data_IF_395662365148
#
_entry.id   IF_395662365148
#
_cell.length_a   1.000
_cell.length_b   1.000
_cell.length_c   1.000
_cell.angle_alpha   90.00
_cell.angle_beta   90.00
_cell.angle_gamma   90.00
#
_symmetry.space_group_name_H-M   'P 1'
#
loop_
_entity.id
_entity.type
_entity.pdbx_description
1 polymer ?
#
# COMPACT_ATOMS: atom_id res chain seq x y z
N UNK A 1 -41.85 30.57 20.48
CA UNK A 1 -42.39 29.68 21.36
C UNK A 1 -42.40 28.52 19.96
N UNK A 2 -41.75 27.03 20.68
CA UNK A 2 -41.78 25.92 19.56
C UNK A 2 -40.38 25.21 19.86
N UNK A 3 -40.75 24.43 20.80
CA UNK A 3 -39.44 23.63 20.88
C UNK A 3 -39.04 22.25 19.69
N UNK A 4 -37.95 21.82 19.82
CA UNK A 4 -37.97 20.63 19.18
C UNK A 4 -36.68 20.27 19.84
N UNK A 5 -36.54 19.10 20.78
CA UNK A 5 -35.24 18.09 21.12
C UNK A 5 -35.08 17.35 20.12
N UNK A 6 -33.33 16.80 20.30
CA UNK A 6 -32.92 15.94 19.99
C UNK A 6 -31.95 15.34 20.55
N UNK A 7 -31.88 14.29 20.96
CA UNK A 7 -31.26 13.76 21.94
C UNK A 7 -29.71 13.18 21.19
N UNK A 8 -28.75 12.58 22.12
CA UNK A 8 -27.24 13.17 21.82
C UNK A 8 -26.58 12.31 20.67
N UNK A 9 -25.64 12.93 20.40
CA UNK A 9 -24.73 11.51 18.72
C UNK A 9 -24.26 10.82 19.80
N UNK A 10 -24.31 9.58 19.59
CA UNK A 10 -23.31 8.43 19.85
C UNK A 10 -22.40 8.84 19.02
N UNK A 11 -21.26 8.63 19.79
CA UNK A 11 -19.73 8.70 18.86
C UNK A 11 -19.68 7.18 18.18
N UNK A 12 -19.04 7.07 17.16
CA UNK A 12 -18.69 6.00 17.00
C UNK A 12 -17.31 6.31 16.30
N UNK A 13 -16.17 5.95 16.44
CA UNK A 13 -14.75 6.31 15.89
C UNK A 13 -14.14 6.02 14.62
N UNK A 14 -14.67 4.47 14.06
CA UNK A 14 -13.67 3.67 13.86
C UNK A 14 -14.10 3.54 12.01
N UNK A 15 -14.06 5.03 11.63
CA UNK A 15 -13.65 4.94 9.75
C UNK A 15 -12.68 5.75 9.38
N UNK A 16 -11.59 5.25 9.25
CA UNK A 16 -10.53 6.25 8.41
C UNK A 16 -10.90 5.77 6.92
N UNK A 17 -11.32 7.26 6.40
CA UNK A 17 -11.31 6.93 4.98
C UNK A 17 -10.03 7.43 4.54
N UNK A 18 -9.53 6.47 3.55
CA UNK A 18 -8.26 7.10 2.69
C UNK A 18 -8.76 7.54 1.71
N UNK A 19 -8.21 8.70 1.48
CA UNK A 19 -8.61 9.52 0.75
C UNK A 19 -7.25 9.37 -0.41
N UNK A 20 -7.72 9.00 -1.51
CA UNK A 20 -6.51 8.95 -2.84
C UNK A 20 -7.27 10.37 -3.52
N UNK A 21 -6.26 11.26 -3.79
CA UNK A 21 -6.19 12.34 -4.35
C UNK A 21 -6.01 12.60 -5.40
N UNK A 22 -7.13 12.41 -6.49
CA UNK A 22 -6.58 12.49 -8.45
C UNK A 22 -7.38 14.30 -8.63
N UNK A 23 -6.69 14.84 -8.83
CA UNK A 23 -6.99 16.21 -9.46
C UNK A 23 -7.95 16.86 -9.93
N UNK A 24 -8.59 16.23 -10.73
CA UNK A 24 -9.98 16.84 -11.50
C UNK A 24 -11.09 16.22 -10.62
N UNK A 25 -11.42 15.99 -9.30
CA UNK A 25 -12.94 15.55 -8.61
C UNK A 25 -13.03 16.84 -7.96
N UNK A 26 -14.44 17.26 -8.18
CA UNK A 26 -14.99 18.07 -7.58
C UNK A 26 -15.43 17.38 -6.09
N UNK A 27 -14.83 18.51 -5.15
CA UNK A 27 -14.51 18.14 -3.86
C UNK A 27 -15.97 17.58 -2.87
N UNK A 28 -17.16 17.42 -3.59
CA UNK A 28 -17.89 17.03 -2.77
C UNK A 28 -18.65 15.30 -3.62
N UNK A 29 -17.87 14.60 -3.75
CA UNK A 29 -18.32 13.29 -3.76
C UNK A 29 -18.22 12.31 -2.81
N UNK A 30 -18.85 12.43 -1.96
CA UNK A 30 -19.70 11.26 -1.45
C UNK A 30 -20.54 10.19 -1.89
N UNK A 31 -19.93 8.86 -1.90
CA UNK A 31 -21.28 8.13 -2.13
C UNK A 31 -22.17 8.35 -1.47
N UNK A 32 -23.11 8.65 -2.45
CA UNK A 32 -25.03 8.38 -1.84
C UNK A 32 -25.13 7.14 -1.90
N UNK A 33 -25.05 6.44 -0.48
CA UNK A 33 -25.92 5.42 -0.21
C UNK A 33 -27.67 5.64 -0.35
N UNK A 34 -27.83 4.94 -1.60
CA UNK A 34 -29.03 5.07 -1.58
C UNK A 34 -30.20 4.13 -0.84
N UNK A 35 -31.18 4.42 0.11
CA UNK A 35 -31.49 3.97 1.31
C UNK A 35 -32.58 2.88 0.27
N UNK A 36 -32.65 2.13 -0.37
CA UNK A 36 -33.65 0.97 -0.39
C UNK A 36 -33.92 -0.04 0.69
N UNK A 37 -35.42 0.19 1.04
CA UNK A 37 -36.23 -0.78 1.96
C UNK A 37 -34.89 -1.93 2.75
N UNK A 38 -35.50 -1.86 3.86
CA UNK A 38 -34.51 -2.96 4.66
C UNK A 38 -34.92 -4.30 4.62
N UNK A 39 -34.06 -4.93 3.57
CA UNK A 39 -33.83 -5.98 3.30
C UNK A 39 -32.44 -6.76 3.74
N UNK A 40 -31.24 -5.95 4.23
CA UNK A 40 -30.10 -6.58 4.42
C UNK A 40 -29.32 -6.04 3.09
N UNK A 41 -30.17 -5.40 1.72
CA UNK A 41 -28.97 -5.02 0.63
C UNK A 41 -28.43 -3.86 0.72
N UNK A 42 -26.84 -3.93 0.14
CA UNK A 42 -26.40 -2.48 0.27
C UNK A 42 -25.98 -2.78 -1.65
N UNK A 43 -26.22 -1.16 -1.85
CA UNK A 43 -26.02 -0.99 -3.17
C UNK A 43 -24.18 -0.02 -3.23
N UNK A 44 -23.13 -0.55 -3.95
CA UNK A 44 -22.49 0.39 -3.77
C UNK A 44 -21.98 1.00 -5.76
N UNK A 45 -22.08 2.35 -5.88
CA UNK A 45 -21.74 2.79 -7.22
C UNK A 45 -20.62 3.42 -7.21
N UNK A 46 -19.83 3.15 -8.51
CA UNK A 46 -18.12 3.02 -8.93
C UNK A 46 -18.36 3.09 -10.39
N UNK A 47 -17.10 3.60 -11.00
CA UNK A 47 -16.75 3.76 -11.97
C UNK A 47 -16.32 2.58 -12.74
N UNK A 48 -17.47 2.41 -14.03
CA UNK A 48 -16.74 1.29 -14.74
C UNK A 48 -15.87 1.08 -15.39
N UNK A 49 -15.42 -0.16 -14.98
CA UNK A 49 -13.87 -0.43 -16.19
C UNK A 49 -13.91 -0.88 -16.77
N UNK A 50 -14.95 -2.27 -16.90
CA UNK A 50 -15.00 -3.49 -18.11
C UNK A 50 -16.20 -3.62 -18.13
N UNK A 51 -17.21 -3.93 -19.26
CA UNK A 51 -18.53 -4.29 -19.35
C UNK A 51 -18.88 -5.64 -18.68
N UNK A 52 -19.98 -6.32 -18.51
CA UNK A 52 -20.70 -7.09 -17.67
C UNK A 52 -21.27 -7.51 -16.62
N UNK A 53 -21.88 -7.86 -16.01
CA UNK A 53 -23.03 -8.87 -14.72
C UNK A 53 -22.39 -9.69 -14.08
N UNK A 54 -22.37 -10.10 -13.32
CA UNK A 54 -21.36 -10.87 -12.31
C UNK A 54 -21.99 -11.16 -11.10
N UNK A 55 -22.17 -12.41 -10.35
CA UNK A 55 -22.95 -12.38 -8.97
C UNK A 55 -21.87 -14.13 -8.64
N UNK A 56 -21.64 -13.50 -7.26
CA UNK A 56 -20.40 -14.32 -6.65
C UNK A 56 -20.23 -13.75 -5.04
N UNK A 57 -19.61 -14.48 -4.25
CA UNK A 57 -19.24 -14.19 -2.83
C UNK A 57 -18.33 -12.83 -3.00
N UNK A 58 -18.21 -12.05 -2.04
CA UNK A 58 -17.33 -11.20 -2.11
C UNK A 58 -16.45 -11.42 -0.88
N UNK A 59 -14.97 -11.45 -1.29
CA UNK A 59 -14.13 -11.44 -0.91
C UNK A 59 -12.87 -9.88 -0.35
N UNK A 60 -12.59 -9.75 0.72
CA UNK A 60 -12.21 -8.68 1.41
C UNK A 60 -10.45 -9.02 1.18
N UNK A 61 -9.98 -8.32 0.88
CA UNK A 61 -8.62 -8.32 0.90
C UNK A 61 -8.00 -7.24 1.22
N UNK A 62 -7.66 -7.61 2.78
CA UNK A 62 -7.96 -6.25 3.48
C UNK A 62 -6.20 -6.48 3.67
N UNK A 63 -5.16 -5.88 2.65
CA UNK A 63 -3.91 -5.92 2.37
C UNK A 63 -3.22 -4.62 3.22
N UNK A 64 -2.67 -5.34 4.33
CA UNK A 64 -2.16 -3.97 5.63
C UNK A 64 -1.25 -3.16 5.11
N UNK A 65 -1.56 -2.84 3.48
CA UNK A 65 -0.71 -2.11 2.45
C UNK A 65 -0.31 -0.43 2.83
N UNK A 66 -0.82 -0.20 4.27
CA UNK A 66 -1.21 1.20 5.12
C UNK A 66 -0.77 1.45 6.48
N UNK A 67 -0.42 0.01 7.33
CA UNK A 67 -0.02 0.40 8.97
C UNK A 67 1.56 0.63 8.84
N UNK A 68 1.82 1.78 9.15
CA UNK A 68 3.24 2.26 9.54
C UNK A 68 3.22 1.30 10.62
N UNK A 69 4.62 0.75 10.20
CA UNK A 69 4.76 -0.36 11.40
C UNK A 69 4.96 -0.04 12.82
N UNK A 70 5.01 -0.93 13.72
CA UNK A 70 5.14 -0.21 14.87
C UNK A 70 6.78 -0.15 15.24
N UNK A 71 6.66 0.83 16.30
CA UNK A 71 8.19 1.59 16.50
C UNK A 71 8.79 0.96 17.71
N UNK A 72 10.11 0.61 17.46
CA UNK A 72 10.76 -0.26 18.84
C UNK A 72 12.45 0.45 19.21
N UNK A 73 12.58 0.27 20.15
CA UNK A 73 14.15 0.74 20.45
C UNK A 73 14.93 -0.55 19.46
N UNK A 74 16.03 -0.26 19.01
CA UNK A 74 16.98 -1.26 18.78
C UNK A 74 18.47 -0.65 19.65
N UNK A 75 18.79 -1.20 20.04
CA UNK A 75 20.37 -1.02 20.77
C UNK A 75 21.10 -0.86 19.63
N UNK A 76 22.27 0.08 20.14
CA UNK A 76 23.28 0.34 18.45
C UNK A 76 24.02 -1.00 18.17
N UNK A 77 24.80 -1.90 19.68
CA UNK A 77 24.74 -3.24 18.85
C UNK A 77 24.40 -4.08 18.14
N UNK A 78 23.00 -4.06 17.87
CA UNK A 78 21.92 -4.62 17.30
C UNK A 78 21.80 -4.45 15.91
N UNK A 79 22.47 -3.30 15.69
CA UNK A 79 21.72 -2.19 14.04
C UNK A 79 22.69 -3.04 13.09
N UNK A 80 23.91 -3.91 13.17
CA UNK A 80 24.20 -4.51 11.97
C UNK A 80 22.91 -5.76 12.20
N UNK A 81 22.16 -6.14 12.89
CA UNK A 81 21.39 -7.61 12.38
C UNK A 81 20.25 -7.07 11.71
N UNK A 82 19.80 -5.66 12.57
CA UNK A 82 18.85 -5.11 11.31
C UNK A 82 19.30 -4.65 9.92
N UNK A 83 20.60 -4.43 9.67
CA UNK A 83 20.61 -4.08 8.33
C UNK A 83 21.09 -5.92 7.71
N UNK A 84 21.29 -6.79 8.07
CA UNK A 84 21.32 -8.23 7.57
C UNK A 84 19.48 -8.51 7.71
N UNK A 85 18.74 -8.16 8.62
CA UNK A 85 17.43 -8.26 8.10
C UNK A 85 17.03 -7.52 6.65
N UNK A 86 17.15 -6.48 6.72
CA UNK A 86 17.30 -5.59 5.57
C UNK A 86 17.64 -6.20 4.20
N UNK A 87 18.63 -6.82 3.93
CA UNK A 87 19.34 -7.43 3.11
C UNK A 87 18.48 -8.51 2.71
N UNK A 88 18.29 -9.26 3.54
CA UNK A 88 17.32 -10.34 3.67
C UNK A 88 16.21 -10.37 2.75
N UNK A 89 15.36 -9.19 3.06
CA UNK A 89 14.22 -9.24 2.60
C UNK A 89 14.07 -8.38 1.70
N UNK A 90 15.22 -7.43 0.93
CA UNK A 90 15.37 -7.31 -0.71
C UNK A 90 15.53 -8.44 -1.04
N UNK A 91 16.64 -9.12 -0.80
CA UNK A 91 16.73 -10.54 -1.43
C UNK A 91 16.02 -11.28 -2.09
N UNK A 92 14.84 -11.57 -0.73
CA UNK A 92 13.58 -12.10 -1.04
C UNK A 92 12.36 -11.48 -2.21
N UNK A 93 12.09 -10.23 -1.62
CA UNK A 93 11.14 -9.51 -2.68
C UNK A 93 12.19 -9.51 -4.03
N UNK A 94 12.76 -9.23 -4.64
CA UNK A 94 13.51 -9.47 -5.74
C UNK A 94 13.07 -10.49 -6.45
N UNK A 95 13.40 -11.60 -5.73
CA UNK A 95 13.05 -13.05 -5.78
C UNK A 95 11.44 -13.17 -6.32
N UNK A 96 10.68 -12.62 -5.66
CA UNK A 96 9.42 -12.57 -5.32
C UNK A 96 8.61 -11.43 -7.16
N UNK A 97 9.45 -10.62 -7.17
CA UNK A 97 9.08 -9.91 -8.34
C UNK A 97 9.58 -10.07 -9.68
N UNK A 98 10.95 -10.98 -9.37
CA UNK A 98 11.76 -11.72 -10.92
C UNK A 98 10.49 -12.71 -11.13
N UNK A 99 9.74 -13.86 -10.51
CA UNK A 99 9.32 -14.57 -10.47
C UNK A 99 7.54 -14.10 -10.69
N UNK A 100 7.36 -13.07 -10.58
CA UNK A 100 6.41 -12.48 -11.09
C UNK A 100 6.28 -12.13 -12.16
N UNK A 101 7.15 -11.33 -12.50
CA UNK A 101 7.56 -11.20 -13.76
C UNK A 101 7.49 -11.93 -15.32
N UNK A 102 8.24 -13.06 -14.40
CA UNK A 102 8.14 -14.35 -15.91
C UNK A 102 7.28 -15.28 -15.98
N UNK A 103 6.06 -15.26 -14.17
CA UNK A 103 5.16 -15.53 -14.69
C UNK A 103 4.28 -14.74 -16.03
N UNK A 104 4.05 -13.21 -15.74
CA UNK A 104 3.15 -12.53 -16.62
C UNK A 104 3.68 -12.49 -17.84
N UNK A 105 5.06 -12.41 -18.06
CA UNK A 105 6.10 -12.70 -19.65
C UNK A 105 5.03 -13.65 -20.16
N UNK A 106 5.14 -14.88 -19.47
CA UNK A 106 5.07 -16.20 -20.11
C UNK A 106 3.39 -16.27 -20.54
N UNK A 107 2.02 -16.12 -19.76
CA UNK A 107 0.76 -15.76 -19.84
C UNK A 107 0.41 -14.60 -21.09
N UNK A 108 0.80 -13.04 -20.82
CA UNK A 108 0.35 -12.00 -21.01
C UNK A 108 1.54 -11.28 -22.02
N UNK A 109 2.59 -11.48 -22.17
CA UNK A 109 3.84 -11.43 -23.23
C UNK A 109 4.91 -10.29 -22.41
N UNK A 110 5.76 -10.18 -23.22
CA UNK A 110 6.69 -9.02 -22.72
C UNK A 110 6.62 -7.55 -22.21
N UNK A 111 5.63 -7.16 -23.37
CA UNK A 111 5.32 -6.05 -23.04
C UNK A 111 4.73 -5.14 -21.40
N UNK A 112 3.57 -6.52 -21.32
CA UNK A 112 2.98 -6.59 -19.70
C UNK A 112 3.67 -6.86 -18.74
N UNK A 113 5.07 -7.40 -18.91
CA UNK A 113 6.31 -7.64 -17.88
C UNK A 113 7.52 -6.14 -17.69
N UNK A 114 7.07 -5.52 -18.42
CA UNK A 114 8.23 -4.57 -18.17
C UNK A 114 7.98 -3.56 -17.42
N UNK A 115 7.09 -3.63 -16.48
CA UNK A 115 6.19 -3.06 -15.15
C UNK A 115 7.27 -2.95 -14.04
N UNK A 116 7.69 -4.56 -14.55
CA UNK A 116 8.26 -4.89 -13.15
C UNK A 116 10.02 -4.49 -13.41
N UNK A 117 10.20 -4.12 -13.99
CA UNK A 117 11.47 -3.67 -14.67
C UNK A 117 11.58 -2.32 -13.41
N UNK A 118 10.84 -1.60 -13.79
CA UNK A 118 11.27 -0.46 -12.46
C UNK A 118 10.59 -0.54 -10.86
N UNK A 119 10.04 -1.79 -10.93
CA UNK A 119 9.85 -2.19 -9.36
C UNK A 119 11.23 -2.98 -8.60
N UNK A 120 11.82 -3.67 -9.98
CA UNK A 120 13.32 -3.66 -9.19
C UNK A 120 14.16 -2.91 -9.48
N UNK A 121 14.17 -1.89 -9.90
CA UNK A 121 14.96 -0.29 -10.46
C UNK A 121 15.01 0.31 -8.63
N UNK A 122 13.75 0.37 -8.41
CA UNK A 122 13.49 1.02 -7.10
C UNK A 122 14.28 0.12 -5.82
N UNK A 123 13.46 -1.07 -6.07
CA UNK A 123 14.67 -1.74 -4.69
C UNK A 123 16.21 -2.25 -4.73
N UNK A 124 16.59 -1.22 -5.66
CA UNK A 124 18.10 -1.54 -6.05
C UNK A 124 19.17 0.51 -5.93
N UNK A 125 17.85 1.15 -5.30
CA UNK A 125 18.19 2.54 -4.94
C UNK A 125 19.51 2.22 -4.24
N UNK A 126 20.40 2.70 -4.03
CA UNK A 126 21.14 2.76 -2.88
C UNK A 126 21.22 4.06 -2.07
N UNK A 127 20.68 5.17 -2.55
CA UNK A 127 20.79 6.33 -1.76
C UNK A 127 19.20 5.93 -1.13
N UNK A 128 18.48 5.61 -1.59
CA UNK A 128 17.45 5.46 -0.73
C UNK A 128 17.70 4.11 0.57
N UNK A 129 18.87 3.19 0.45
CA UNK A 129 19.17 2.33 1.43
C UNK A 129 20.17 3.02 2.39
N UNK A 130 21.10 3.97 1.63
CA UNK A 130 21.61 4.21 2.46
C UNK A 130 21.25 5.49 3.60
N UNK A 131 19.69 5.65 2.97
CA UNK A 131 19.00 6.64 3.95
C UNK A 131 18.55 6.00 5.03
N UNK A 132 17.57 4.65 4.71
CA UNK A 132 17.66 3.57 5.90
C UNK A 132 18.32 3.41 6.66
N UNK A 133 19.91 3.20 6.37
CA UNK A 133 20.86 2.51 6.95
C UNK A 133 21.16 3.95 8.24
N UNK A 134 21.49 5.11 8.00
CA UNK A 134 21.64 5.78 8.47
C UNK A 134 20.53 6.59 10.06
N UNK A 135 19.31 6.36 8.84
CA UNK A 135 17.90 6.36 10.05
C UNK A 135 18.08 5.32 11.38
N UNK A 136 18.03 4.33 10.93
CA UNK A 136 18.48 3.04 11.85
C UNK A 136 19.67 3.41 12.83
N UNK A 137 20.66 3.93 12.49
CA UNK A 137 21.73 3.90 13.70
C UNK A 137 21.64 5.45 14.43
N UNK A 138 21.11 6.49 13.57
CA UNK A 138 20.80 7.88 14.00
C UNK A 138 19.80 7.62 15.31
N UNK A 139 18.44 7.06 14.79
CA UNK A 139 17.52 6.64 15.77
C UNK A 139 17.55 5.60 16.49
N UNK A 140 18.19 4.64 16.36
CA UNK A 140 18.45 3.59 17.25
C UNK A 140 16.77 3.09 17.29
N UNK A 141 16.54 2.71 16.18
CA UNK A 141 14.90 2.04 15.99
C UNK A 141 14.91 0.77 15.01
N UNK A 142 13.83 -0.17 14.88
CA UNK A 142 14.01 -1.06 13.98
C UNK A 142 13.97 -0.66 12.66
N UNK A 143 14.28 -2.20 11.35
CA UNK A 143 14.37 -1.47 10.51
C UNK A 143 12.79 -1.34 9.63
N UNK A 144 11.68 -2.22 9.87
CA UNK A 144 10.47 -2.11 9.29
C UNK A 144 10.53 -0.68 9.40
N UNK A 145 10.31 0.05 10.46
CA UNK A 145 10.17 1.16 10.98
C UNK A 145 10.83 2.08 9.76
N UNK A 146 11.82 1.93 10.10
CA UNK A 146 12.99 2.81 9.24
C UNK A 146 12.87 2.86 7.79
N UNK A 147 12.74 1.73 7.41
CA UNK A 147 12.38 1.25 6.28
C UNK A 147 11.15 2.15 5.22
N UNK A 148 10.11 2.44 6.07
CA UNK A 148 8.71 3.00 5.60
C UNK A 148 8.56 4.39 5.81
N UNK A 149 9.37 4.97 6.92
CA UNK A 149 9.51 6.06 6.87
C UNK A 149 10.44 7.22 5.71
N UNK A 150 11.85 6.17 5.60
CA UNK A 150 11.92 6.53 4.33
C UNK A 150 11.58 6.70 3.08
N UNK A 151 11.34 5.53 2.90
CA UNK A 151 10.34 5.11 1.66
C UNK A 151 8.79 6.35 1.60
N UNK A 152 8.51 6.22 2.38
CA UNK A 152 6.90 7.05 2.20
C UNK A 152 7.75 8.78 2.25
N UNK A 153 8.88 9.15 2.67
CA UNK A 153 9.42 10.33 2.41
C UNK A 153 9.81 10.51 1.08
N UNK A 154 10.40 9.46 0.36
CA UNK A 154 10.29 9.55 -1.15
C UNK A 154 9.71 9.30 -1.71
N UNK A 155 8.24 8.83 -1.50
CA UNK A 155 6.89 8.98 -2.12
C UNK A 155 6.33 9.78 -2.21
N UNK A 156 5.97 10.69 -1.01
CA UNK A 156 5.36 11.73 -1.14
C UNK A 156 6.40 12.62 -1.81
N UNK A 157 7.57 13.17 -2.04
CA UNK A 157 8.17 14.05 -2.62
C UNK A 157 8.30 13.71 -4.16
N UNK A 158 8.40 12.54 -5.02
CA UNK A 158 7.81 12.35 -5.88
C UNK A 158 6.37 12.71 -6.11
N UNK A 159 5.25 12.02 -5.53
CA UNK A 159 4.11 12.55 -5.87
C UNK A 159 3.41 13.99 -5.72
N UNK A 160 4.55 14.82 -5.30
CA UNK A 160 4.27 16.32 -5.26
C UNK A 160 4.63 17.36 -6.73
N UNK A 161 5.66 16.15 -7.37
CA UNK A 161 6.27 16.66 -8.86
C UNK A 161 4.55 16.72 -9.79
N UNK A 162 4.31 17.79 -10.38
CA UNK A 162 3.88 18.25 -11.48
C UNK A 162 3.51 17.05 -12.58
N UNK A 163 4.16 16.18 -12.53
CA UNK A 163 4.50 15.39 -13.73
C UNK A 163 3.71 14.23 -13.22
N UNK A 164 2.97 13.76 -14.32
CA UNK A 164 2.04 11.70 -14.13
C UNK A 164 2.60 10.88 -13.97
N UNK A 165 4.01 11.07 -14.88
CA UNK A 165 4.86 9.74 -14.92
C UNK A 165 5.73 9.83 -13.70
N UNK A 166 5.81 10.75 -13.05
CA UNK A 166 6.63 11.04 -11.87
C UNK A 166 5.65 10.18 -10.05
N UNK A 167 4.28 10.95 -10.58
CA UNK A 167 3.22 10.46 -9.56
C UNK A 167 3.25 8.79 -9.21
N UNK A 168 2.64 8.21 -10.82
CA UNK A 168 2.76 6.91 -11.16
C UNK A 168 4.06 6.03 -10.24
N UNK A 169 5.11 6.73 -10.61
CA UNK A 169 6.54 5.88 -9.43
C UNK A 169 6.35 6.68 -7.88
N UNK A 170 5.75 7.33 -7.22
CA UNK A 170 4.86 7.60 -6.58
C UNK A 170 4.55 6.07 -5.74
N UNK A 171 3.38 5.71 -6.60
CA UNK A 171 2.82 4.38 -6.14
C UNK A 171 3.73 3.20 -6.05
N UNK A 172 4.33 3.04 -7.52
CA UNK A 172 5.19 1.76 -7.86
C UNK A 172 6.11 1.78 -6.04
N UNK A 173 6.91 3.06 -5.61
CA UNK A 173 7.41 2.90 -4.63
C UNK A 173 6.75 2.52 -3.20
N UNK A 174 5.45 2.87 -2.97
CA UNK A 174 4.50 2.11 -2.00
C UNK A 174 4.28 0.65 -2.08
N UNK A 175 3.80 0.04 -3.41
CA UNK A 175 4.40 -1.40 -3.93
C UNK A 175 5.33 -1.82 -3.30
N UNK A 176 6.26 -1.49 -3.93
CA UNK A 176 7.32 -2.04 -3.35
C UNK A 176 8.25 -2.23 -1.83
N UNK A 177 7.74 -1.51 -1.40
CA UNK A 177 7.47 -0.92 0.25
C UNK A 177 6.80 -1.91 0.93
N UNK A 178 5.81 -1.98 0.50
CA UNK A 178 4.71 -3.08 1.15
C UNK A 178 5.34 -4.78 0.99
N UNK A 179 5.72 -5.01 -0.30
CA UNK A 179 6.37 -6.47 -0.63
C UNK A 179 7.74 -6.53 0.34
N UNK A 180 8.45 -5.62 0.48
CA UNK A 180 9.41 -5.39 1.29
C UNK A 180 9.08 -5.45 2.78
N UNK A 181 7.77 -4.78 3.75
CA UNK A 181 8.07 -5.04 4.85
C UNK A 181 7.29 -6.33 5.28
N UNK A 182 6.25 -6.69 4.55
CA UNK A 182 5.78 -8.15 4.50
C UNK A 182 6.85 -9.03 4.54
N UNK A 183 8.06 -9.34 3.44
CA UNK A 183 9.00 -9.62 3.57
C UNK A 183 9.72 -9.67 5.39
N UNK A 184 9.73 -8.69 5.51
CA UNK A 184 10.54 -8.21 6.75
C UNK A 184 9.95 -9.00 8.38
N UNK A 185 8.32 -9.03 8.03
CA UNK A 185 7.40 -8.90 9.10
C UNK A 185 7.38 -10.51 9.08
N UNK A 186 7.51 -11.55 7.67
CA UNK A 186 7.18 -12.99 7.69
C UNK A 186 5.26 -12.93 6.88
N UNK A 187 4.99 -11.83 6.86
CA UNK A 187 3.90 -11.90 5.98
C UNK A 187 4.06 -12.49 4.62
N UNK A 188 3.57 -13.16 4.02
CA UNK A 188 4.09 -13.52 2.78
C UNK A 188 3.10 -13.05 1.90
N UNK A 189 2.98 -13.10 0.73
CA UNK A 189 1.73 -12.66 -0.35
C UNK A 189 0.88 -13.46 -0.06
N UNK A 190 -0.16 -13.28 -0.20
CA UNK A 190 -1.59 -13.58 -0.30
C UNK A 190 -1.73 -14.48 -0.97
N UNK A 191 -2.55 -15.67 -1.06
CA UNK A 191 -1.85 -16.77 -2.45
C UNK A 191 -3.79 -16.79 -2.44
N UNK A 192 -4.22 -16.09 -3.55
CA UNK A 192 -4.96 -15.85 -3.97
C UNK A 192 -6.10 -17.18 -5.03
N UNK A 193 -5.03 -18.67 -5.52
CA UNK A 193 -5.53 -19.64 -6.55
C UNK A 193 -6.28 -20.27 -5.91
N UNK A 194 -6.81 -20.14 -5.13
CA UNK A 194 -7.94 -21.10 -5.11
C UNK A 194 -9.51 -20.01 -5.25
N UNK A 195 -9.31 -19.12 -5.42
CA UNK A 195 -10.61 -18.14 -5.47
C UNK A 195 -11.73 -18.38 -6.79
N UNK A 196 -10.35 -19.09 -7.78
CA UNK A 196 -10.90 -19.32 -9.14
C UNK A 196 -11.32 -20.44 -9.51
#
# INVERSE_FOLDING_TARGET
>A
VGQAQAHPAGKNPDYHACFCLFPDLPANHHPRVVDSADNGERIFRGIGVSPGVVRGRIVILDDDHGERPARHRVEPKNSPAELERLQEALAATRRDIARIQDEVRDRMGSSDAEIFDAHLLVLEDQTLLDEVQKFIEAKNVNVEFAFHEVSENYAIALGSVEDEYLRERAADIRDVTSRVLGNLTGRGAVDLSHLT
#
